data_IF_840984753360
#
_entry.id   IF_840984753360
#
_cell.length_a   1.000
_cell.length_b   1.000
_cell.length_c   1.000
_cell.angle_alpha   90.00
_cell.angle_beta   90.00
_cell.angle_gamma   90.00
#
_symmetry.space_group_name_H-M   'P 1'
#
loop_
_entity.id
_entity.type
_entity.pdbx_description
1 polymer ?
#
# COMPACT_ATOMS: atom_id res chain seq x y z
N UNK A 1 8.43 -43.11 -20.62
CA UNK A 1 8.91 -41.47 -20.46
C UNK A 1 9.24 -41.41 -18.76
N UNK A 2 10.51 -40.85 -19.13
CA UNK A 2 12.05 -40.69 -18.24
C UNK A 2 11.44 -39.55 -17.02
N UNK A 3 11.37 -39.90 -16.09
CA UNK A 3 11.03 -39.42 -14.21
C UNK A 3 11.98 -38.37 -14.10
N UNK A 4 13.88 -38.25 -15.06
CA UNK A 4 14.50 -37.11 -15.69
C UNK A 4 14.06 -35.94 -16.00
N UNK A 5 13.16 -36.34 -17.15
CA UNK A 5 12.15 -35.42 -18.06
C UNK A 5 11.04 -34.88 -17.02
N UNK A 6 10.20 -35.15 -16.85
CA UNK A 6 9.23 -34.50 -15.46
C UNK A 6 9.71 -33.67 -14.78
N UNK A 7 11.23 -34.17 -14.11
CA UNK A 7 11.61 -33.40 -13.23
C UNK A 7 12.54 -31.92 -13.29
N UNK A 8 12.69 -32.39 -15.22
CA UNK A 8 13.69 -30.77 -15.45
C UNK A 8 12.50 -29.60 -15.99
N UNK A 9 11.13 -30.24 -16.09
CA UNK A 9 10.07 -29.54 -16.46
C UNK A 9 9.48 -28.87 -15.74
N UNK A 10 9.34 -29.36 -14.75
CA UNK A 10 9.12 -28.82 -12.91
C UNK A 10 9.48 -27.72 -12.93
N UNK A 11 10.94 -28.19 -13.09
CA UNK A 11 12.32 -27.27 -12.49
C UNK A 11 12.11 -25.86 -13.28
N UNK A 12 11.79 -25.78 -14.50
CA UNK A 12 11.83 -24.52 -15.08
C UNK A 12 10.21 -24.15 -15.00
N UNK A 13 9.16 -24.55 -14.36
CA UNK A 13 7.93 -24.25 -14.50
C UNK A 13 7.84 -23.28 -12.82
N UNK A 14 8.74 -24.23 -12.33
CA UNK A 14 9.01 -23.54 -10.91
C UNK A 14 9.71 -22.38 -10.47
N UNK A 15 11.07 -21.96 -11.69
CA UNK A 15 11.74 -21.25 -11.70
C UNK A 15 11.24 -20.01 -12.69
N UNK A 16 9.81 -19.52 -12.99
CA UNK A 16 8.88 -18.24 -12.64
C UNK A 16 8.73 -18.18 -11.49
N UNK A 17 10.01 -17.45 -10.75
CA UNK A 17 9.81 -16.92 -9.79
C UNK A 17 9.02 -15.93 -9.78
N UNK A 18 7.95 -16.75 -8.80
CA UNK A 18 7.18 -15.36 -8.08
C UNK A 18 7.59 -14.05 -7.59
N UNK A 19 7.55 -12.60 -7.69
CA UNK A 19 8.05 -11.78 -7.12
C UNK A 19 8.34 -11.70 -5.62
N UNK A 20 8.96 -11.70 -4.98
CA UNK A 20 9.04 -11.58 -3.56
C UNK A 20 8.32 -10.50 -3.39
N UNK A 21 6.94 -10.94 -2.35
CA UNK A 21 6.19 -9.33 -2.11
C UNK A 21 6.62 -8.65 -1.35
N UNK A 22 6.81 -7.28 -1.57
CA UNK A 22 6.86 -6.50 -1.05
C UNK A 22 6.16 -6.33 0.80
N UNK A 23 7.15 -6.42 1.61
CA UNK A 23 6.10 -6.56 3.01
C UNK A 23 5.61 -5.04 3.02
N UNK A 24 4.45 -4.80 3.43
CA UNK A 24 3.67 -3.78 4.21
C UNK A 24 4.68 -2.90 4.51
N UNK A 25 6.06 -3.28 5.91
CA UNK A 25 7.11 -2.60 6.22
C UNK A 25 7.76 -1.83 4.84
N UNK A 26 8.05 -2.27 3.75
CA UNK A 26 8.82 -2.05 3.00
C UNK A 26 8.02 -1.34 1.74
N UNK A 27 6.62 -1.84 1.67
CA UNK A 27 5.85 -0.85 0.98
C UNK A 27 5.37 0.78 1.61
N UNK A 28 5.45 0.74 2.90
CA UNK A 28 5.20 1.77 3.60
C UNK A 28 6.32 2.85 3.78
N UNK A 29 7.86 2.05 4.12
CA UNK A 29 9.18 2.81 4.05
C UNK A 29 9.33 3.31 2.58
N UNK A 30 8.89 2.85 1.36
CA UNK A 30 8.86 3.38 -0.06
C UNK A 30 8.01 4.60 -0.18
N UNK A 31 6.93 4.42 0.46
CA UNK A 31 6.18 5.94 0.44
C UNK A 31 7.25 6.71 1.42
N UNK A 32 7.16 6.39 2.63
CA UNK A 32 7.32 7.26 3.21
C UNK A 32 9.15 8.40 2.79
N UNK A 33 9.94 7.46 2.43
CA UNK A 33 11.04 7.77 1.53
C UNK A 33 10.39 8.91 0.32
N UNK A 34 9.33 8.71 -0.46
CA UNK A 34 9.55 9.00 -2.07
C UNK A 34 8.55 10.14 -1.15
N UNK A 35 7.93 10.02 -1.02
CA UNK A 35 6.53 11.51 -0.35
C UNK A 35 7.44 12.49 0.73
N UNK A 36 8.44 12.12 1.37
CA UNK A 36 9.39 12.44 2.62
C UNK A 36 8.21 12.50 3.96
N UNK A 37 7.27 11.55 4.20
CA UNK A 37 6.34 11.46 4.90
C UNK A 37 7.13 11.71 6.34
N UNK A 38 6.45 12.82 7.10
CA UNK A 38 7.41 12.94 8.47
C UNK A 38 5.88 12.70 9.57
N UNK A 39 6.77 13.30 10.45
CA UNK A 39 5.99 13.09 12.40
C UNK A 39 4.45 14.33 11.74
N UNK A 40 4.69 15.21 10.82
CA UNK A 40 3.69 16.36 10.85
C UNK A 40 2.58 15.62 10.24
N UNK A 41 2.90 14.49 8.90
CA UNK A 41 2.38 13.58 8.41
C UNK A 41 1.16 13.07 9.71
N UNK A 42 1.84 12.30 10.44
CA UNK A 42 1.37 11.51 11.02
C UNK A 42 -0.05 12.34 12.23
N UNK A 43 0.69 13.43 12.65
CA UNK A 43 -0.30 14.17 13.23
C UNK A 43 -1.54 14.67 12.42
N UNK A 44 -1.08 14.87 11.32
CA UNK A 44 -2.36 14.81 10.15
C UNK A 44 -3.32 13.47 10.48
N UNK A 45 -2.85 12.46 10.08
CA UNK A 45 -3.51 11.36 10.52
C UNK A 45 -4.43 11.48 11.27
N UNK A 46 -3.72 11.68 13.05
CA UNK A 46 -4.20 11.07 13.89
C UNK A 46 -5.05 12.70 14.15
N UNK A 47 -5.27 13.63 13.78
CA UNK A 47 -6.31 15.06 13.46
C UNK A 47 -7.58 15.13 12.79
N UNK A 48 -7.18 13.93 11.58
CA UNK A 48 -8.31 13.85 10.61
C UNK A 48 -9.60 13.86 11.32
N UNK A 49 -11.03 14.27 10.50
CA UNK A 49 -12.53 13.89 11.12
C UNK A 49 -12.85 13.27 9.65
N UNK A 50 -13.67 12.68 10.22
CA UNK A 50 -14.69 11.71 9.25
C UNK A 50 -15.29 12.68 7.95
N UNK A 51 -14.96 13.89 8.30
CA UNK A 51 -15.81 14.92 7.28
C UNK A 51 -14.85 15.40 6.22
N UNK A 52 -13.42 15.48 7.06
CA UNK A 52 -11.70 15.93 6.45
C UNK A 52 -11.56 14.87 5.41
N UNK A 53 -12.24 13.56 5.80
CA UNK A 53 -12.11 12.25 5.33
C UNK A 53 -12.73 12.29 3.71
N UNK A 54 -14.13 12.63 3.95
CA UNK A 54 -15.32 12.40 2.67
C UNK A 54 -14.88 13.84 1.72
N UNK A 55 -14.19 14.94 2.54
CA UNK A 55 -13.49 15.98 1.92
C UNK A 55 -12.48 15.86 0.69
N UNK A 56 -11.58 15.05 1.38
CA UNK A 56 -10.55 14.74 0.80
C UNK A 56 -10.88 13.81 -0.52
N UNK A 57 -11.79 12.75 -0.31
CA UNK A 57 -11.76 11.95 -1.45
C UNK A 57 -12.76 12.30 -2.77
N UNK A 58 -13.88 13.34 -2.37
CA UNK A 58 -14.39 14.08 -3.16
C UNK A 58 -13.35 15.04 -3.82
N UNK A 59 -12.80 15.31 -3.52
CA UNK A 59 -11.46 16.44 -4.34
C UNK A 59 -10.43 15.73 -4.90
N UNK A 60 -10.16 14.24 -4.14
CA UNK A 60 -8.91 13.72 -5.19
C UNK A 60 -10.20 12.75 -6.41
N UNK A 61 -11.64 12.90 -6.54
CA UNK A 61 -12.17 11.89 -7.06
C UNK A 61 -11.45 11.82 -8.64
N UNK A 62 -11.62 11.15 -9.42
CA UNK A 62 -10.88 11.04 -10.72
C UNK A 62 -9.94 11.16 -11.14
N UNK A 63 -8.93 11.24 -10.02
CA UNK A 63 -7.00 11.01 -10.26
C UNK A 63 -6.53 9.28 -10.54
N UNK A 64 -6.02 9.39 -11.72
CA UNK A 64 -5.39 8.11 -11.96
C UNK A 64 -4.46 7.66 -10.48
N UNK A 65 -4.42 6.32 -10.46
CA UNK A 65 -3.63 6.22 -9.18
C UNK A 65 -2.41 5.87 -9.88
N UNK A 66 -1.56 6.85 -9.15
CA UNK A 66 0.06 6.55 -9.60
C UNK A 66 0.73 5.61 -9.74
N UNK A 67 1.78 5.52 -10.86
CA UNK A 67 2.65 4.39 -10.89
C UNK A 67 3.93 4.38 -9.59
N UNK A 68 3.35 3.29 -8.71
CA UNK A 68 4.57 3.12 -7.89
C UNK A 68 5.10 1.62 -7.38
N UNK A 69 6.37 1.55 -7.58
CA UNK A 69 6.75 -0.04 -7.37
C UNK A 69 7.53 0.24 -5.89
N UNK A 70 6.90 -0.66 -4.62
CA UNK A 70 7.73 -0.41 -3.58
C UNK A 70 8.84 -1.43 -3.93
N UNK A 71 9.88 -0.86 -3.12
CA UNK A 71 11.25 -1.35 -2.55
C UNK A 71 10.76 -2.92 -2.39
N UNK A 72 11.86 -3.86 -3.03
CA UNK A 72 11.62 -5.00 -2.18
C UNK A 72 12.09 -5.40 -0.97
N UNK A 73 12.94 -4.69 -0.72
CA UNK A 73 13.43 -5.00 0.95
C UNK A 73 13.77 -3.52 1.48
N UNK A 74 13.41 -2.60 2.38
CA UNK A 74 13.71 -1.70 2.75
C UNK A 74 14.11 -1.27 3.69
N UNK A 75 15.54 -0.61 3.71
CA UNK A 75 16.58 -0.27 5.09
C UNK A 75 15.97 0.96 5.57
N UNK A 76 15.77 1.00 6.67
CA UNK A 76 14.57 2.21 7.22
C UNK A 76 15.72 2.81 8.21
N UNK A 77 16.24 4.34 8.02
CA UNK A 77 16.68 5.55 9.16
C UNK A 77 16.12 5.21 10.36
N UNK A 78 16.03 5.14 11.53
CA UNK A 78 15.91 5.88 13.22
C UNK A 78 14.67 5.95 12.89
N UNK A 79 14.43 7.57 12.22
CA UNK A 79 13.20 8.44 11.86
C UNK A 79 12.38 7.90 10.88
N UNK A 80 12.76 7.32 9.75
CA UNK A 80 11.51 6.89 9.00
C UNK A 80 11.25 5.89 9.74
N UNK A 81 11.93 4.31 10.19
CA UNK A 81 10.86 3.68 10.79
C UNK A 81 10.44 4.38 12.28
N UNK A 82 10.27 5.01 12.92
CA UNK A 82 9.42 5.91 13.74
C UNK A 82 8.44 5.96 12.70
N UNK A 83 8.01 6.57 12.01
CA UNK A 83 7.15 7.84 11.46
C UNK A 83 6.44 6.18 10.82
N UNK A 84 6.87 4.95 9.93
CA UNK A 84 6.18 3.93 9.65
C UNK A 84 6.31 3.16 10.39
N UNK A 85 6.36 3.13 11.63
CA UNK A 85 5.35 2.20 13.04
C UNK A 85 4.21 3.31 13.57
N UNK A 86 4.37 4.59 13.42
CA UNK A 86 3.13 5.41 13.85
C UNK A 86 2.28 5.50 12.56
N UNK A 87 2.30 5.53 11.40
CA UNK A 87 1.79 5.07 10.18
C UNK A 87 0.84 3.79 10.58
N UNK A 88 1.19 3.03 10.83
CA UNK A 88 0.61 1.20 10.86
C UNK A 88 -0.21 1.23 12.24
N UNK A 89 0.36 2.19 13.33
CA UNK A 89 -0.33 1.85 14.39
C UNK A 89 -1.43 2.74 14.06
N UNK A 90 -1.62 4.08 13.29
CA UNK A 90 -2.54 4.85 13.31
C UNK A 90 -3.62 3.95 12.41
N UNK A 91 -3.56 3.58 11.39
CA UNK A 91 -3.75 3.29 10.35
C UNK A 91 -4.48 1.41 9.86
N UNK A 92 -3.61 0.35 10.75
CA UNK A 92 -3.80 -0.15 10.81
C UNK A 92 -5.34 -1.45 9.61
N UNK A 93 -5.26 -1.78 8.98
CA UNK A 93 -6.46 -1.70 7.49
C UNK A 93 -5.55 -2.34 6.52
N UNK A 94 -6.31 -3.71 5.89
CA UNK A 94 -5.62 -3.92 5.13
C UNK A 94 -5.08 -3.43 3.59
N UNK A 95 -6.20 -2.32 3.63
CA UNK A 95 -5.78 -1.84 2.54
C UNK A 95 -4.82 -0.65 2.33
N UNK A 96 -3.90 -0.67 3.36
CA UNK A 96 -2.92 -0.08 3.39
C UNK A 96 -1.74 -0.26 1.97
N UNK A 97 -1.87 -1.75 1.79
CA UNK A 97 -0.84 -2.56 1.13
C UNK A 97 -1.28 -2.08 -0.02
N UNK A 98 -2.28 -1.15 -0.62
CA UNK A 98 -2.55 -0.87 -2.04
C UNK A 98 -2.31 0.43 -1.88
N UNK A 99 -1.81 1.27 -1.00
CA UNK A 99 -2.14 2.45 -1.14
C UNK A 99 -0.58 3.29 -2.03
N UNK A 100 -0.54 4.17 -2.64
CA UNK A 100 0.83 4.78 -3.98
C UNK A 100 0.63 6.12 -3.28
N UNK A 101 -0.04 6.72 -2.74
CA UNK A 101 0.13 8.17 -2.56
C UNK A 101 0.23 8.28 -1.08
N UNK A 102 -0.16 9.82 -0.73
CA UNK A 102 -0.10 10.23 0.75
C UNK A 102 -1.74 10.26 0.74
N UNK A 103 -2.61 10.89 0.24
CA UNK A 103 -4.24 10.77 0.14
C UNK A 103 -4.64 9.18 0.20
N UNK A 104 -3.92 8.48 -0.88
CA UNK A 104 -4.81 6.88 -0.42
C UNK A 104 -4.64 6.21 1.00
N UNK A 105 -2.99 6.48 1.72
CA UNK A 105 -2.90 6.60 2.94
C UNK A 105 -4.51 7.16 4.18
N UNK A 106 -4.28 8.32 4.07
CA UNK A 106 -5.79 8.95 4.63
C UNK A 106 -6.80 8.43 4.32
N UNK A 107 -7.09 7.69 3.27
CA UNK A 107 -8.41 7.13 2.81
C UNK A 107 -8.23 5.73 3.03
N UNK A 108 -7.62 5.11 3.26
CA UNK A 108 -7.48 3.82 3.43
C UNK A 108 -8.61 3.15 4.71
N UNK A 109 -9.01 3.93 5.45
CA UNK A 109 -8.95 3.22 6.51
C UNK A 109 -10.70 3.81 6.75
N UNK A 110 -10.78 4.39 6.31
CA UNK A 110 -12.61 5.03 5.98
C UNK A 110 -13.01 4.53 4.30
N UNK A 111 -12.20 3.96 3.59
CA UNK A 111 -12.79 3.35 2.65
C UNK A 111 -12.66 2.03 3.14
N UNK A 112 -12.28 1.23 4.04
CA UNK A 112 -12.12 -0.06 4.35
C UNK A 112 -13.28 -0.45 5.23
N UNK A 113 -14.01 0.98 5.86
CA UNK A 113 -14.81 0.62 7.11
C UNK A 113 -16.18 0.81 6.13
N UNK A 114 -16.63 1.51 4.61
CA UNK A 114 -17.30 1.87 4.03
C UNK A 114 -17.61 0.48 3.36
N UNK A 115 -16.57 0.00 2.70
CA UNK A 115 -16.08 -1.07 1.73
C UNK A 115 -15.40 -2.04 2.10
N UNK A 116 -15.24 -3.21 2.97
CA UNK A 116 -14.18 -3.89 3.38
C UNK A 116 -14.05 -4.94 2.54
N UNK A 117 -14.68 -5.32 1.07
CA UNK A 117 -15.01 -6.55 0.88
C UNK A 117 -14.54 -6.29 -0.90
N UNK A 118 -14.06 -4.98 -1.16
CA UNK A 118 -13.06 -4.82 -2.23
C UNK A 118 -12.09 -5.81 -2.96
N UNK A 119 -11.81 -6.03 -3.72
CA UNK A 119 -11.26 -7.45 -4.55
C UNK A 119 -9.79 -6.03 -4.73
N UNK A 120 -8.49 -7.40 -4.53
CA UNK A 120 -7.02 -6.63 -4.60
C UNK A 120 -6.79 -6.29 -6.08
N UNK A 121 -7.28 -6.96 -6.97
CA UNK A 121 -7.42 -6.16 -8.29
C UNK A 121 -7.69 -4.95 -8.66
N UNK A 122 -9.24 -4.70 -7.74
CA UNK A 122 -9.60 -3.08 -7.86
C UNK A 122 -8.65 -1.92 -6.72
N UNK A 123 -8.23 -2.60 -5.56
CA UNK A 123 -7.76 -1.52 -4.83
C UNK A 123 -5.97 -1.69 -5.46
N UNK A 124 -5.78 -2.19 -6.78
CA UNK A 124 -4.65 -2.26 -7.14
C UNK A 124 -4.49 -1.15 -8.62
N UNK A 125 -5.75 -1.03 -9.11
CA UNK A 125 -5.66 -0.70 -10.36
C UNK A 125 -6.78 0.99 -10.09
N UNK A 126 -7.13 0.86 -9.38
CA UNK A 126 -7.93 2.16 -9.38
C UNK A 126 -7.83 3.14 -7.82
N UNK A 127 -7.83 4.27 -7.58
CA UNK A 127 -7.55 5.77 -6.94
C UNK A 127 -8.71 5.33 -5.67
N UNK A 128 -8.00 4.84 -4.47
CA UNK A 128 -8.99 5.13 -3.00
C UNK A 128 -10.11 6.25 -3.40
N UNK A 129 -9.72 7.33 -3.92
CA UNK A 129 -10.90 8.19 -3.78
C UNK A 129 -12.00 8.01 -5.23
N UNK A 130 -11.92 7.47 -6.33
CA UNK A 130 -12.91 6.66 -7.02
C UNK A 130 -13.98 5.01 -6.25
N UNK A 131 -13.28 4.95 -4.94
CA UNK A 131 -13.89 3.79 -4.79
C UNK A 131 -14.64 4.17 -3.52
N UNK A 132 -14.74 5.05 -2.92
CA UNK A 132 -15.42 5.78 -1.72
C UNK A 132 -16.60 5.95 -2.17
#
# INVERSE_FOLDING_TARGET
MDFKDSLRRDRVRGKRKEALPSSLFSHLGGLVRRYRLSEAFCGLIESMTAADIESLARRCQGEAKPHYEAPLFFLATPEEYQVIHRILAALANPYLAWARNPEELLLSAGLWRRRPALEPEILASRHFAALW
#
